data_IF_075606383901
#
_entry.id   IF_075606383901
#
_cell.length_a   1.000
_cell.length_b   1.000
_cell.length_c   1.000
_cell.angle_alpha   90.00
_cell.angle_beta   90.00
_cell.angle_gamma   90.00
#
_symmetry.space_group_name_H-M   'P 1'
#
loop_
_entity.id
_entity.type
_entity.pdbx_description
1 polymer ?
#
# COMPACT_ATOMS: atom_id res chain seq x y z
N UNK A 1 59.79 -19.97 59.45
CA UNK A 1 58.88 -18.81 59.87
C UNK A 1 58.52 -18.04 58.83
N UNK A 2 56.76 -18.18 58.74
CA UNK A 2 55.82 -17.78 57.75
C UNK A 2 56.28 -16.08 56.82
N UNK A 3 56.24 -15.86 55.63
CA UNK A 3 56.26 -14.51 55.44
C UNK A 3 54.79 -14.87 54.14
N UNK A 4 53.70 -13.83 54.94
CA UNK A 4 52.28 -13.57 54.39
C UNK A 4 51.95 -13.40 52.50
N UNK A 5 51.93 -14.00 52.14
CA UNK A 5 51.39 -13.48 50.68
C UNK A 5 49.59 -13.00 50.89
N UNK A 6 50.03 -11.21 50.52
CA UNK A 6 48.70 -10.29 50.20
C UNK A 6 48.62 -10.62 48.73
N UNK A 7 46.77 -11.16 48.85
CA UNK A 7 46.65 -11.33 47.54
C UNK A 7 45.70 -9.84 47.74
N UNK A 8 46.16 -8.92 46.74
CA UNK A 8 45.14 -7.46 46.61
C UNK A 8 43.84 -8.58 45.39
N UNK A 9 42.74 -8.74 45.87
CA UNK A 9 41.26 -8.56 45.09
C UNK A 9 40.83 -7.24 44.98
N UNK A 10 41.37 -6.83 43.65
CA UNK A 10 40.91 -5.88 43.06
C UNK A 10 39.13 -6.32 42.89
N UNK A 11 38.26 -5.65 43.03
CA UNK A 11 37.04 -5.92 43.17
C UNK A 11 36.51 -4.69 42.18
N UNK A 12 36.58 -5.48 41.00
CA UNK A 12 35.78 -4.42 39.39
C UNK A 12 34.32 -4.41 39.62
N UNK A 13 33.75 -3.82 40.21
CA UNK A 13 32.32 -3.41 39.88
C UNK A 13 31.97 -2.88 38.30
N UNK A 14 31.26 -3.05 38.13
CA UNK A 14 30.87 -3.00 36.64
C UNK A 14 29.44 -2.04 37.11
N UNK A 15 29.20 -1.15 37.37
CA UNK A 15 28.40 -0.07 37.72
C UNK A 15 27.88 0.33 35.60
N UNK A 16 26.64 -1.11 36.06
CA UNK A 16 25.49 -0.90 34.70
C UNK A 16 24.44 0.66 34.93
N UNK A 17 25.22 1.48 34.46
CA UNK A 17 24.25 2.34 34.50
C UNK A 17 22.97 2.41 33.26
N UNK A 18 22.20 2.44 33.64
CA UNK A 18 20.90 1.70 33.02
C UNK A 18 20.52 3.60 32.47
N UNK A 19 21.35 4.22 31.52
CA UNK A 19 20.50 5.06 30.87
C UNK A 19 19.11 4.76 30.54
N UNK A 20 18.63 5.63 31.09
CA UNK A 20 17.17 6.46 30.99
C UNK A 20 16.94 6.71 30.20
N UNK A 21 17.33 6.22 28.47
CA UNK A 21 17.43 6.87 27.24
C UNK A 21 16.41 7.92 26.78
N UNK A 22 16.63 8.90 26.51
CA UNK A 22 15.55 9.88 26.01
C UNK A 22 15.13 9.26 24.71
N UNK A 23 13.75 9.45 24.72
CA UNK A 23 13.18 8.20 23.50
C UNK A 23 13.94 8.75 21.96
N UNK A 24 13.52 7.69 21.42
CA UNK A 24 14.52 7.91 20.17
C UNK A 24 13.91 8.85 19.40
N UNK A 25 14.46 9.83 18.89
CA UNK A 25 14.13 10.91 18.07
C UNK A 25 13.58 10.39 16.63
N UNK A 26 11.94 11.24 17.01
CA UNK A 26 11.47 10.52 16.03
C UNK A 26 10.87 11.97 15.18
N UNK A 27 10.37 12.13 13.64
CA UNK A 27 10.02 13.33 13.51
C UNK A 27 9.17 14.16 13.91
N UNK A 28 8.57 15.39 13.44
CA UNK A 28 7.62 16.14 14.21
C UNK A 28 6.19 15.59 14.51
N UNK A 29 5.61 15.45 14.64
CA UNK A 29 3.76 14.84 15.11
C UNK A 29 4.04 13.14 14.40
N UNK A 30 5.13 12.56 14.66
CA UNK A 30 5.36 11.71 14.45
C UNK A 30 5.54 10.99 15.89
N UNK A 31 5.09 9.43 15.83
CA UNK A 31 5.33 9.11 17.41
C UNK A 31 6.02 7.54 17.44
N UNK A 32 6.78 7.09 18.14
CA UNK A 32 8.03 5.47 17.58
C UNK A 32 6.81 4.30 17.65
N UNK A 33 6.85 3.45 16.63
CA UNK A 33 6.16 2.48 16.88
C UNK A 33 6.41 1.54 18.10
N UNK A 34 5.79 1.17 18.50
CA UNK A 34 6.17 -0.05 19.91
C UNK A 34 6.74 -1.49 18.74
N UNK A 35 5.87 -1.98 17.70
CA UNK A 35 6.37 -3.36 17.38
C UNK A 35 7.78 -3.25 16.30
N UNK A 36 8.12 -2.06 15.56
CA UNK A 36 9.11 -2.01 14.65
C UNK A 36 9.81 -0.65 14.30
N UNK A 37 10.72 -0.81 14.20
CA UNK A 37 11.48 0.32 13.72
C UNK A 37 11.14 1.54 12.87
N UNK A 38 10.21 1.62 12.98
CA UNK A 38 9.00 2.98 12.38
C UNK A 38 8.58 3.69 13.32
N UNK A 39 8.07 5.18 12.93
CA UNK A 39 7.42 6.46 13.15
C UNK A 39 5.80 6.01 12.88
N UNK A 40 4.93 6.60 13.48
CA UNK A 40 3.86 6.99 12.90
C UNK A 40 2.84 7.97 13.41
N UNK A 41 2.64 8.71 12.02
CA UNK A 41 1.60 10.00 11.97
C UNK A 41 0.45 9.70 11.86
N UNK A 42 -0.63 10.13 12.77
CA UNK A 42 -1.62 10.38 12.51
C UNK A 42 -2.20 11.49 11.63
N UNK A 43 -3.46 11.51 11.31
CA UNK A 43 -3.89 12.89 10.31
C UNK A 43 -5.36 13.12 10.31
N UNK A 44 -5.71 14.05 10.48
CA UNK A 44 -7.05 13.88 10.41
C UNK A 44 -6.90 15.39 9.03
N UNK A 45 -7.45 15.11 7.90
CA UNK A 45 -7.56 15.72 6.94
C UNK A 45 -8.81 16.52 5.88
N UNK A 46 -9.00 18.16 6.01
CA UNK A 46 -10.34 18.11 5.60
C UNK A 46 -10.41 18.45 4.08
N UNK A 47 -11.18 18.14 3.61
CA UNK A 47 -12.74 17.42 3.87
C UNK A 47 -12.63 15.88 4.15
N UNK A 48 -12.85 15.36 5.39
CA UNK A 48 -13.53 13.93 5.81
C UNK A 48 -12.31 12.77 5.42
N UNK A 49 -11.17 13.54 5.69
CA UNK A 49 -10.04 12.02 5.12
C UNK A 49 -9.29 11.67 6.29
N UNK A 50 -9.27 10.26 6.43
CA UNK A 50 -8.00 10.19 7.53
C UNK A 50 -7.06 9.94 6.53
N UNK A 51 -5.62 9.74 7.33
CA UNK A 51 -4.45 9.16 6.88
C UNK A 51 -3.40 8.68 8.02
N UNK A 52 -2.87 7.80 7.81
CA UNK A 52 -1.64 7.08 8.71
C UNK A 52 -0.72 7.16 8.02
N UNK A 53 0.28 7.75 7.94
CA UNK A 53 1.45 7.98 7.60
C UNK A 53 2.32 6.64 8.62
N UNK A 54 3.13 5.64 7.69
CA UNK A 54 4.30 4.87 8.75
C UNK A 54 5.38 5.03 7.71
N UNK A 55 6.32 5.29 8.54
CA UNK A 55 7.88 5.95 8.10
C UNK A 55 9.02 5.10 8.83
N UNK A 56 9.97 4.81 8.16
CA UNK A 56 11.29 4.19 8.99
C UNK A 56 11.57 5.31 9.99
N UNK A 57 12.04 5.04 11.04
CA UNK A 57 12.55 5.86 12.12
C UNK A 57 13.51 6.62 11.90
N UNK A 58 14.08 7.60 11.95
CA UNK A 58 14.93 8.86 11.50
C UNK A 58 16.40 7.98 10.95
N UNK A 59 16.83 7.17 12.08
CA UNK A 59 18.16 6.63 12.17
C UNK A 59 18.37 5.67 11.12
N UNK A 60 17.28 4.83 10.67
CA UNK A 60 17.32 3.90 9.30
C UNK A 60 16.81 4.78 8.05
N UNK A 61 16.64 5.81 8.13
CA UNK A 61 17.09 6.31 6.92
C UNK A 61 17.73 7.36 6.00
N UNK A 62 18.48 6.89 5.15
CA UNK A 62 19.65 6.94 4.59
C UNK A 62 19.40 8.30 3.56
N UNK A 63 19.71 9.18 3.82
CA UNK A 63 19.56 10.77 2.96
C UNK A 63 19.76 10.80 1.82
N UNK A 64 20.52 9.70 1.06
CA UNK A 64 21.43 9.71 0.04
C UNK A 64 20.61 8.58 -1.00
N UNK A 65 19.66 7.73 0.07
CA UNK A 65 19.16 7.14 -0.94
C UNK A 65 17.79 7.45 -1.42
N UNK A 66 17.05 7.40 -2.66
CA UNK A 66 15.78 7.87 -2.85
C UNK A 66 14.72 7.55 -2.07
N UNK A 67 13.73 8.17 -2.28
CA UNK A 67 12.87 8.32 -1.12
C UNK A 67 11.71 8.36 -1.69
N UNK A 68 10.78 6.91 -1.57
CA UNK A 68 9.42 6.73 -2.25
C UNK A 68 8.47 6.71 -0.55
N UNK A 69 7.37 7.90 -1.54
CA UNK A 69 5.76 7.46 -0.49
C UNK A 69 5.40 6.69 -1.29
N UNK A 70 4.19 5.95 -0.60
CA UNK A 70 3.23 5.11 -1.34
C UNK A 70 1.99 5.04 -0.43
N UNK A 71 0.98 5.91 -1.80
CA UNK A 71 -0.24 6.54 -1.09
C UNK A 71 -1.09 4.86 -1.39
N UNK A 72 -1.94 4.46 0.19
CA UNK A 72 -2.55 3.55 -0.14
C UNK A 72 -3.95 3.83 0.10
N UNK A 73 -5.39 4.20 -0.69
CA UNK A 73 -6.44 4.17 -0.60
C UNK A 73 -7.18 2.64 -0.19
N UNK A 74 -7.66 3.02 1.10
CA UNK A 74 -8.65 1.63 1.68
C UNK A 74 -10.09 1.40 0.57
N UNK A 75 -10.34 0.22 0.77
CA UNK A 75 -11.16 -0.42 0.23
C UNK A 75 -12.41 -0.04 1.31
N UNK A 76 -13.74 0.05 0.28
CA UNK A 76 -15.02 0.36 0.64
C UNK A 76 -15.55 -0.81 2.27
N UNK A 77 -15.88 -0.15 2.82
CA UNK A 77 -15.95 -0.91 4.27
C UNK A 77 -15.16 -0.96 5.45
N UNK A 78 -13.67 -0.81 5.41
CA UNK A 78 -12.44 -1.13 5.96
C UNK A 78 -11.90 0.81 6.51
N UNK A 79 -11.72 0.50 7.90
CA UNK A 79 -10.98 1.41 8.78
C UNK A 79 -9.01 1.48 7.77
N UNK A 80 -8.58 2.31 8.14
CA UNK A 80 -6.84 2.01 8.05
C UNK A 80 -6.77 0.90 8.55
N UNK A 81 -6.75 0.99 10.17
CA UNK A 81 -6.63 0.11 11.06
C UNK A 81 -7.16 -1.28 10.59
N UNK A 82 -8.17 -1.08 10.38
CA UNK A 82 -8.30 -2.78 9.35
C UNK A 82 -7.29 -3.07 8.31
N UNK A 83 -7.23 -2.07 7.73
CA UNK A 83 -6.45 -2.22 6.14
C UNK A 83 -4.74 -2.82 6.55
N UNK A 84 -4.15 -1.93 7.08
CA UNK A 84 -2.92 -2.05 7.81
C UNK A 84 -3.02 -2.83 8.75
N UNK A 85 -4.01 -3.55 9.80
CA UNK A 85 -3.99 -4.85 10.10
C UNK A 85 -2.95 -5.35 10.89
N UNK A 86 -3.56 -6.30 11.97
CA UNK A 86 -2.33 -6.91 12.88
C UNK A 86 -2.89 -8.50 13.10
N UNK A 87 -1.96 -8.54 13.87
CA UNK A 87 -2.36 -10.42 14.32
C UNK A 87 -3.91 -10.98 14.36
N UNK A 88 -4.42 -11.82 14.12
CA UNK A 88 -5.60 -12.39 14.99
C UNK A 88 -5.80 -12.73 16.41
N UNK A 89 -6.33 -12.04 17.06
CA UNK A 89 -6.89 -12.23 18.41
C UNK A 89 -8.47 -13.17 18.58
N UNK A 90 -8.89 -13.40 19.50
CA UNK A 90 -10.23 -13.75 19.71
C UNK A 90 -11.31 -12.20 20.11
N UNK A 91 -12.04 -12.05 19.96
CA UNK A 91 -12.87 -11.08 20.10
C UNK A 91 -12.75 -9.66 18.96
N UNK A 92 -11.44 -10.06 17.96
CA UNK A 92 -10.96 -8.98 17.12
C UNK A 92 -11.50 -9.16 16.04
N UNK A 93 -12.56 -7.92 15.76
CA UNK A 93 -12.61 -8.22 14.18
C UNK A 93 -11.97 -8.60 12.99
N UNK A 94 -12.49 -9.52 12.27
CA UNK A 94 -11.58 -10.54 11.19
C UNK A 94 -11.28 -9.73 9.79
N UNK A 95 -11.77 -8.20 9.68
CA UNK A 95 -11.08 -7.46 8.83
C UNK A 95 -9.47 -6.77 9.23
N UNK A 96 -9.26 -7.01 10.42
CA UNK A 96 -7.72 -6.79 10.79
C UNK A 96 -6.73 -8.25 10.70
N UNK A 97 -7.38 -9.33 9.76
CA UNK A 97 -6.37 -10.41 9.06
C UNK A 97 -6.46 -10.29 7.58
N UNK A 98 -7.40 -9.45 6.84
CA UNK A 98 -7.67 -9.96 5.12
C UNK A 98 -6.79 -9.20 4.41
N UNK A 99 -6.17 -8.33 5.09
CA UNK A 99 -5.02 -7.20 3.78
C UNK A 99 -4.18 -7.09 4.61
N UNK A 100 -3.42 -6.56 5.53
CA UNK A 100 -2.41 -6.34 6.34
C UNK A 100 -0.98 -5.65 5.70
N UNK A 101 -1.72 -4.56 5.04
CA UNK A 101 -1.16 -3.98 3.93
C UNK A 101 0.64 -3.42 4.67
N UNK A 102 0.16 -3.30 6.17
CA UNK A 102 1.82 -2.65 7.08
C UNK A 102 1.95 -3.85 6.84
N UNK A 103 2.28 -5.03 7.06
CA UNK A 103 2.91 -5.68 7.44
C UNK A 103 3.91 -6.38 5.47
N UNK A 104 3.07 -6.41 4.45
CA UNK A 104 3.43 -6.80 3.01
C UNK A 104 4.04 -5.27 3.13
N UNK A 105 4.64 -3.91 3.47
CA UNK A 105 4.64 -3.26 3.13
C UNK A 105 6.35 -3.12 3.91
N UNK A 106 6.29 -3.74 5.26
CA UNK A 106 7.70 -4.18 5.79
C UNK A 106 8.12 -5.18 4.97
N UNK A 107 7.97 -6.08 4.63
CA UNK A 107 8.08 -7.37 3.60
C UNK A 107 9.07 -6.83 2.61
N UNK A 108 8.43 -5.77 1.65
CA UNK A 108 9.31 -5.14 0.60
C UNK A 108 10.18 -4.27 0.54
N UNK A 109 10.20 -3.26 2.28
CA UNK A 109 11.19 -2.79 2.99
C UNK A 109 12.39 -3.48 2.95
N UNK A 110 12.20 -4.86 3.57
CA UNK A 110 13.53 -5.91 3.92
C UNK A 110 14.07 -6.01 2.65
N UNK A 111 13.11 -6.31 1.77
CA UNK A 111 14.19 -6.84 -0.05
C UNK A 111 14.11 -5.85 -0.49
N UNK A 112 14.23 -4.01 -0.18
CA UNK A 112 14.79 -3.20 -1.14
C UNK A 112 15.35 -2.51 -0.06
N UNK A 113 16.74 -2.50 0.24
CA UNK A 113 17.18 -1.73 1.23
C UNK A 113 17.68 -0.31 0.60
N UNK A 114 17.73 -0.39 -0.84
CA UNK A 114 18.33 0.55 -2.18
C UNK A 114 17.16 2.14 -1.63
N UNK A 115 16.27 1.93 -0.84
CA UNK A 115 15.09 3.09 -0.81
C UNK A 115 14.99 3.39 0.79
N UNK A 116 14.73 4.56 0.46
CA UNK A 116 13.70 4.94 1.87
C UNK A 116 11.84 4.76 1.35
N UNK A 117 11.59 3.58 1.83
CA UNK A 117 10.20 3.52 1.65
C UNK A 117 8.89 3.96 2.74
N UNK A 118 8.08 4.63 2.40
CA UNK A 118 7.55 5.05 3.14
C UNK A 118 6.24 4.86 3.11
N UNK A 119 5.31 3.90 3.84
CA UNK A 119 3.63 3.89 3.36
C UNK A 119 2.57 5.22 4.41
N UNK A 120 1.58 5.46 3.23
CA UNK A 120 0.78 5.83 3.69
C UNK A 120 -0.34 5.78 3.29
N UNK A 121 -1.50 5.35 4.11
CA UNK A 121 -2.64 4.76 4.31
C UNK A 121 -4.30 5.84 4.32
N UNK A 122 -4.62 5.99 3.58
CA UNK A 122 -5.86 6.99 3.35
C UNK A 122 -7.17 6.53 3.66
N UNK A 123 -8.32 6.57 3.90
CA UNK A 123 -9.24 6.32 4.51
C UNK A 123 -10.37 7.70 4.24
N UNK A 124 -11.34 7.57 3.21
CA UNK A 124 -12.70 8.85 3.39
C UNK A 124 -13.82 8.25 4.62
N UNK A 125 -14.35 9.08 5.28
CA UNK A 125 -15.31 9.23 6.42
C UNK A 125 -16.41 8.77 5.62
N UNK A 126 -17.20 7.58 6.33
CA UNK A 126 -18.83 6.88 5.73
C UNK A 126 -17.73 5.19 5.04
N UNK A 127 -16.47 5.33 5.33
CA UNK A 127 -16.04 4.24 4.75
C UNK A 127 -15.94 4.00 2.88
N UNK A 128 -16.11 5.20 2.01
CA UNK A 128 -16.52 4.72 1.36
C UNK A 128 -16.15 6.27 0.20
N UNK A 129 -15.14 6.23 -0.37
CA UNK A 129 -14.39 7.06 -1.38
C UNK A 129 -15.30 7.52 -2.65
N UNK A 130 -16.10 6.23 -3.50
CA UNK A 130 -17.43 6.65 -4.26
C UNK A 130 -18.38 7.81 -3.67
N UNK A 131 -18.82 7.32 -2.39
CA UNK A 131 -19.85 8.17 -2.00
C UNK A 131 -19.25 9.52 -1.71
N UNK A 132 -18.01 9.22 -0.74
CA UNK A 132 -16.95 10.38 -0.82
C UNK A 132 -16.88 11.15 -2.25
N UNK A 133 -16.86 11.08 -3.12
CA UNK A 133 -16.43 11.61 -4.37
C UNK A 133 -17.65 12.62 -4.79
N UNK A 134 -18.43 11.79 -4.79
CA UNK A 134 -20.17 11.99 -5.10
C UNK A 134 -20.61 13.63 -4.12
N UNK A 135 -20.16 13.29 -2.49
CA UNK A 135 -20.29 14.67 -2.17
C UNK A 135 -19.62 15.75 -1.90
N UNK A 136 -18.54 15.66 -2.92
CA UNK A 136 -17.28 16.59 -3.33
C UNK A 136 -17.19 16.64 -4.60
N UNK A 137 -18.06 17.60 -5.66
CA UNK A 137 -18.10 17.42 -6.47
C UNK A 137 -16.33 18.14 -7.20
N UNK A 138 -15.92 19.19 -5.73
CA UNK A 138 -14.58 19.36 -6.52
C UNK A 138 -13.60 18.21 -6.21
N UNK A 139 -13.56 17.27 -5.83
CA UNK A 139 -13.12 15.77 -5.24
C UNK A 139 -11.62 16.24 -6.19
N UNK A 140 -11.09 16.55 -7.57
CA UNK A 140 -10.15 16.27 -7.81
C UNK A 140 -9.05 17.05 -7.40
N UNK A 141 -9.35 18.40 -7.17
CA UNK A 141 -8.76 19.08 -6.37
C UNK A 141 -8.48 19.10 -5.18
N UNK A 142 -9.33 19.09 -4.20
CA UNK A 142 -9.32 18.11 -2.63
C UNK A 142 -8.14 17.27 -2.76
N UNK A 143 -8.00 16.44 -4.08
CA UNK A 143 -7.22 15.23 -3.75
C UNK A 143 -5.99 15.15 -3.86
N UNK A 144 -5.62 16.42 -5.17
CA UNK A 144 -4.47 16.79 -5.15
C UNK A 144 -3.70 17.28 -3.84
N UNK A 145 -4.46 18.40 -3.25
CA UNK A 145 -4.37 18.88 -1.79
C UNK A 145 -4.52 17.95 -0.80
N UNK A 146 -4.75 17.11 -0.76
CA UNK A 146 -4.51 16.05 0.36
C UNK A 146 -3.42 15.27 0.37
N UNK A 147 -2.89 14.68 -0.86
CA UNK A 147 -1.40 14.42 -1.41
C UNK A 147 -0.80 15.48 -0.74
N UNK A 148 -0.58 16.58 -1.70
CA UNK A 148 0.31 18.27 -1.07
C UNK A 148 0.76 17.92 0.03
N UNK A 149 -0.78 17.74 0.83
CA UNK A 149 -0.35 18.32 2.55
C UNK A 149 0.08 16.65 3.10
N UNK A 150 0.01 15.75 2.95
CA UNK A 150 0.77 14.72 3.25
C UNK A 150 2.38 14.78 3.27
N UNK A 151 2.68 15.43 1.73
CA UNK A 151 3.76 15.04 1.35
C UNK A 151 4.95 16.46 2.05
N UNK A 152 3.84 16.95 2.65
CA UNK A 152 4.73 18.77 3.64
C UNK A 152 5.27 18.40 4.52
N UNK A 153 4.32 16.91 5.19
CA UNK A 153 4.78 16.46 6.50
C UNK A 153 5.80 15.32 6.94
N UNK A 154 6.37 15.10 5.92
CA UNK A 154 7.43 13.76 5.26
C UNK A 154 8.64 14.96 5.23
N UNK A 155 9.80 15.27 5.98
CA UNK A 155 10.87 16.04 5.91
C UNK A 155 11.82 15.43 5.43
N UNK A 156 11.86 14.85 3.89
CA UNK A 156 12.55 14.34 2.73
C UNK A 156 12.60 15.07 1.28
N UNK A 157 13.36 15.44 1.31
CA UNK A 157 13.39 16.01 -0.13
C UNK A 157 13.05 15.26 -1.71
N UNK A 158 12.20 15.72 -2.27
CA UNK A 158 11.36 15.29 -3.82
C UNK A 158 11.20 13.92 -3.74
N UNK A 159 10.54 13.05 -2.96
CA UNK A 159 9.90 11.34 -3.21
C UNK A 159 9.57 11.40 -4.20
N UNK A 160 9.90 10.13 -4.98
CA UNK A 160 9.17 9.27 -5.65
C UNK A 160 7.58 9.07 -5.29
N UNK A 161 6.27 9.04 -6.26
CA UNK A 161 4.96 9.30 -5.71
C UNK A 161 4.44 7.62 -6.28
N UNK A 162 4.57 6.57 -5.06
CA UNK A 162 3.58 5.22 -6.09
C UNK A 162 1.81 5.41 -5.04
N UNK A 163 1.45 4.95 -6.28
CA UNK A 163 -0.34 4.87 -6.30
C UNK A 163 -0.81 3.94 -6.06
N UNK A 164 -1.59 3.37 -4.59
CA UNK A 164 -2.14 1.82 -4.79
C UNK A 164 -3.30 2.41 -4.36
N UNK A 165 -4.51 1.54 -4.37
CA UNK A 165 -5.93 1.54 -4.11
C UNK A 165 -6.18 -0.28 -4.01
N UNK A 166 -7.33 -0.36 -3.04
CA UNK A 166 -7.86 -2.01 -2.92
C UNK A 166 -9.14 -0.80 -3.06
N UNK A 167 -10.43 -2.30 -3.91
CA UNK A 167 -11.58 -2.08 -4.13
C UNK A 167 -12.19 -0.43 -4.37
N UNK A 168 -13.21 -0.18 -3.69
CA UNK A 168 -13.30 1.44 -3.12
C UNK A 168 -12.74 2.62 -3.42
N UNK A 169 -11.13 2.01 -2.79
CA UNK A 169 -9.84 2.83 -3.10
C UNK A 169 -10.09 2.98 -4.44
N UNK A 170 -9.92 2.95 -5.20
CA UNK A 170 -10.41 2.69 -6.55
C UNK A 170 -10.77 4.21 -7.45
N UNK A 171 -11.93 4.64 -6.58
CA UNK A 171 -12.49 5.99 -6.75
C UNK A 171 -11.77 7.12 -6.55
N UNK A 172 -10.50 6.67 -5.79
CA UNK A 172 -9.80 8.01 -5.03
C UNK A 172 -8.82 8.18 -6.18
N UNK A 173 -8.69 6.83 -6.77
CA UNK A 173 -7.34 6.79 -7.70
C UNK A 173 -7.85 7.57 -9.21
N UNK A 174 -9.26 7.00 -9.65
CA UNK A 174 -9.67 7.76 -10.77
C UNK A 174 -9.92 9.17 -9.97
N UNK A 175 -10.55 10.15 -9.49
CA UNK A 175 -10.28 11.21 -8.82
C UNK A 175 -8.95 11.79 -9.16
N UNK A 176 -7.83 11.25 -8.55
CA UNK A 176 -6.83 11.86 -8.47
C UNK A 176 -6.28 12.24 -10.33
N UNK A 177 -6.75 10.69 -11.08
CA UNK A 177 -6.56 11.37 -12.72
C UNK A 177 -7.18 11.98 -13.44
N UNK A 178 -8.23 12.28 -12.45
CA UNK A 178 -9.58 12.96 -13.64
C UNK A 178 -9.42 14.62 -13.05
N UNK A 179 -8.14 15.23 -12.19
CA UNK A 179 -8.33 16.33 -11.33
C UNK A 179 -6.75 16.38 -12.41
N UNK A 180 -6.37 15.91 -13.41
CA UNK A 180 -5.19 16.52 -14.33
C UNK A 180 -5.26 16.04 -15.86
N UNK A 181 -4.93 16.83 -16.70
CA UNK A 181 -4.78 16.85 -18.19
C UNK A 181 -3.28 15.57 -18.23
N UNK A 182 -3.15 15.32 -17.65
CA UNK A 182 -1.37 14.42 -17.42
C UNK A 182 -1.01 14.17 -16.09
N UNK A 183 -0.60 13.18 -16.24
CA UNK A 183 -0.08 12.57 -14.66
C UNK A 183 1.51 13.23 -14.42
N UNK A 184 1.38 13.63 -13.39
CA UNK A 184 2.83 13.69 -12.69
C UNK A 184 4.08 13.04 -13.02
N UNK A 185 4.50 13.80 -13.31
CA UNK A 185 6.10 13.34 -13.55
C UNK A 185 6.90 12.30 -11.72
N UNK A 186 6.38 13.07 -10.96
CA UNK A 186 6.56 12.42 -9.92
C UNK A 186 6.41 10.73 -9.52
N UNK A 187 4.77 10.69 -10.09
CA UNK A 187 4.35 9.23 -10.11
C UNK A 187 5.09 7.85 -10.99
N UNK A 188 5.49 7.25 -10.23
CA UNK A 188 6.65 6.38 -10.86
C UNK A 188 5.85 4.97 -11.35
N UNK A 189 4.60 4.42 -10.01
CA UNK A 189 3.61 3.46 -10.05
C UNK A 189 2.34 4.15 -9.97
N UNK A 190 1.68 2.90 -10.35
CA UNK A 190 0.18 2.85 -10.19
C UNK A 190 0.15 0.86 -9.61
N UNK A 191 -1.09 0.91 -9.16
CA UNK A 191 -1.45 -0.91 -8.52
C UNK A 191 -3.15 -0.77 -7.80
N UNK A 192 -3.45 -0.96 -8.88
CA UNK A 192 -4.79 -1.50 -8.89
C UNK A 192 -4.93 -2.77 -8.26
N UNK A 193 -5.58 -2.98 -6.94
CA UNK A 193 -5.94 -4.32 -6.83
C UNK A 193 -7.39 -4.05 -6.45
N UNK A 194 -7.90 -4.89 -7.61
CA UNK A 194 -9.48 -4.76 -7.97
C UNK A 194 -9.91 -3.93 -7.84
N UNK A 195 -9.50 -2.66 -8.40
CA UNK A 195 -9.87 -1.35 -8.00
C UNK A 195 -10.13 -0.76 -9.65
N UNK A 196 -10.11 -1.14 -10.25
CA UNK A 196 -10.47 -0.63 -11.80
C UNK A 196 -11.45 -0.20 -12.15
N UNK A 197 -12.67 -0.74 -11.68
CA UNK A 197 -14.10 -1.00 -12.11
C UNK A 197 -14.25 0.56 -12.83
N UNK A 198 -14.05 1.38 -12.36
CA UNK A 198 -14.25 2.96 -13.18
C UNK A 198 -13.14 3.55 -14.08
N UNK A 199 -12.80 2.74 -14.83
CA UNK A 199 -11.90 2.64 -15.87
C UNK A 199 -12.95 3.35 -17.19
N UNK A 200 -12.64 4.30 -17.64
CA UNK A 200 -13.26 5.33 -18.70
C UNK A 200 -12.60 5.67 -19.75
N UNK A 201 -13.07 5.23 -21.37
CA UNK A 201 -12.27 5.72 -22.58
C UNK A 201 -12.98 7.36 -22.65
N UNK A 202 -13.71 7.97 -22.36
CA UNK A 202 -14.69 9.01 -22.61
C UNK A 202 -13.99 10.26 -21.19
N UNK A 203 -13.20 9.85 -20.09
CA UNK A 203 -12.57 10.41 -19.15
C UNK A 203 -11.15 9.99 -19.56
N UNK A 204 -10.84 10.04 -20.79
CA UNK A 204 -9.82 9.72 -21.35
C UNK A 204 -8.64 8.93 -20.72
N UNK A 205 -8.87 7.99 -19.32
CA UNK A 205 -7.79 7.23 -18.54
C UNK A 205 -6.70 6.23 -19.25
N UNK A 206 -7.13 6.05 -20.23
CA UNK A 206 -6.16 5.21 -21.16
C UNK A 206 -4.87 5.57 -22.07
N UNK A 207 -5.04 7.16 -22.54
CA UNK A 207 -4.25 7.75 -23.23
C UNK A 207 -3.40 8.79 -22.07
N UNK A 208 -4.17 9.04 -21.05
CA UNK A 208 -2.87 9.58 -19.80
C UNK A 208 -2.03 8.73 -19.52
N UNK A 209 -2.37 7.24 -19.05
CA UNK A 209 -1.48 6.59 -18.80
C UNK A 209 -0.57 6.03 -20.19
N UNK A 210 -0.88 5.75 -21.34
CA UNK A 210 0.13 5.62 -22.46
C UNK A 210 1.31 6.88 -22.26
N UNK A 211 0.54 7.99 -22.55
CA UNK A 211 1.79 9.00 -22.27
C UNK A 211 2.12 9.20 -21.07
N UNK A 212 1.68 8.70 -19.86
CA UNK A 212 2.87 8.97 -18.57
C UNK A 212 4.05 7.35 -18.96
N UNK A 213 3.49 6.48 -19.35
CA UNK A 213 4.61 5.19 -19.40
C UNK A 213 5.64 5.43 -20.42
N UNK A 214 5.19 6.53 -21.54
CA UNK A 214 6.31 6.48 -22.65
C UNK A 214 6.78 7.53 -21.98
N UNK A 215 6.91 8.64 -20.95
CA UNK A 215 7.69 9.51 -20.42
C UNK A 215 8.93 9.10 -19.96
N UNK A 216 8.73 7.86 -19.33
CA UNK A 216 10.32 7.45 -18.12
C UNK A 216 9.51 5.53 -18.31
N UNK A 217 11.00 5.60 -18.30
CA UNK A 217 11.23 3.60 -18.55
C UNK A 217 10.79 3.17 -17.06
N UNK A 218 10.93 3.88 -16.11
CA UNK A 218 11.09 3.27 -14.77
C UNK A 218 9.91 3.34 -14.36
N UNK A 219 8.35 3.56 -15.17
CA UNK A 219 7.10 3.89 -14.74
C UNK A 219 6.45 2.70 -14.72
N UNK A 220 5.51 2.30 -13.87
CA UNK A 220 4.56 1.30 -14.24
C UNK A 220 3.27 1.07 -13.88
N UNK A 221 2.25 0.41 -14.90
CA UNK A 221 0.77 0.25 -13.97
C UNK A 221 0.72 -1.00 -14.49
N UNK A 222 0.46 -1.25 -12.81
CA UNK A 222 -0.40 -2.83 -12.28
C UNK A 222 -1.40 -2.74 -11.86
N UNK A 223 -2.05 -3.41 -12.59
CA UNK A 223 -3.49 -3.88 -12.37
C UNK A 223 -3.67 -5.45 -12.22
N UNK A 224 -4.22 -6.11 -10.93
CA UNK A 224 -4.20 -7.54 -10.34
C UNK A 224 -6.01 -7.43 -10.08
N UNK A 225 -6.58 -8.33 -10.37
CA UNK A 225 -7.90 -8.52 -10.44
C UNK A 225 -8.50 -10.01 -10.30
N UNK A 226 -10.09 -10.84 -9.99
CA UNK A 226 -10.02 -12.21 -10.31
C UNK A 226 -11.25 -11.54 -11.31
N UNK A 227 -11.59 -13.01 -11.92
CA UNK A 227 -13.11 -13.11 -12.61
C UNK A 227 -14.21 -13.18 -11.05
N UNK A 228 -14.38 -12.22 -10.85
CA UNK A 228 -15.86 -11.70 -10.33
C UNK A 228 -17.04 -11.83 -11.00
N UNK A 229 -17.21 -12.54 -12.32
CA UNK A 229 -18.35 -12.57 -12.98
C UNK A 229 -19.39 -13.59 -12.43
N UNK A 230 -19.56 -14.13 -11.80
CA UNK A 230 -19.95 -16.03 -11.35
C UNK A 230 -20.51 -15.19 -9.58
N UNK A 231 -19.42 -14.73 -9.32
CA UNK A 231 -19.23 -14.83 -7.99
C UNK A 231 -20.65 -14.51 -7.01
N UNK A 232 -20.99 -14.90 -6.29
CA UNK A 232 -22.50 -15.38 -5.36
C UNK A 232 -22.01 -14.46 -3.82
N UNK A 233 -22.61 -13.95 -3.40
CA UNK A 233 -22.52 -14.07 -1.77
C UNK A 233 -24.33 -14.20 -1.46
N UNK A 234 -25.05 -14.82 -0.89
CA UNK A 234 -26.10 -15.57 0.09
C UNK A 234 -27.11 -15.73 -1.46
N UNK A 235 -26.35 -17.04 -2.42
CA UNK A 235 -26.91 -16.86 -3.61
C UNK A 235 -27.45 -15.84 -4.51
N UNK A 236 -26.91 -14.25 -4.05
CA UNK A 236 -27.33 -13.65 -5.40
C UNK A 236 -25.74 -13.00 -5.79
N UNK A 237 -25.88 -12.79 -7.35
CA UNK A 237 -24.77 -12.01 -7.94
C UNK A 237 -23.96 -10.85 -7.34
N UNK A 238 -22.55 -10.35 -7.03
CA UNK A 238 -21.83 -9.60 -6.32
C UNK A 238 -22.34 -8.26 -7.52
N UNK A 239 -21.67 -8.67 -8.46
CA UNK A 239 -21.64 -7.59 -9.49
C UNK A 239 -22.33 -7.86 -10.87
N UNK A 240 -23.27 -6.67 -11.38
CA UNK A 240 -23.94 -6.89 -12.34
C UNK A 240 -23.16 -7.30 -13.89
N UNK A 241 -24.21 -7.71 -14.45
CA UNK A 241 -23.86 -7.97 -15.82
C UNK A 241 -22.74 -7.35 -16.85
N UNK A 242 -22.49 -6.02 -16.77
CA UNK A 242 -21.73 -5.75 -17.00
C UNK A 242 -20.49 -4.51 -16.21
N UNK A 243 -21.06 -4.72 -15.12
CA UNK A 243 -19.99 -4.29 -13.71
C UNK A 243 -19.05 -5.27 -13.75
N UNK A 244 -18.00 -5.49 -12.61
CA UNK A 244 -16.88 -5.66 -12.10
C UNK A 244 -16.10 -5.54 -12.61
N UNK A 245 -14.72 -6.13 -11.86
CA UNK A 245 -13.49 -5.51 -11.97
C UNK A 245 -12.53 -6.30 -12.89
N UNK A 246 -12.95 -7.71 -13.51
CA UNK A 246 -12.73 -8.83 -14.47
C UNK A 246 -12.87 -7.54 -15.88
N UNK A 247 -14.31 -7.60 -16.04
CA UNK A 247 -14.94 -6.74 -17.60
C UNK A 247 -13.62 -5.43 -17.55
N UNK A 248 -13.54 -4.42 -16.34
CA UNK A 248 -13.02 -3.16 -16.38
C UNK A 248 -11.32 -3.69 -16.68
N UNK A 249 -10.78 -4.66 -16.49
CA UNK A 249 -9.46 -5.47 -17.11
C UNK A 249 -9.41 -5.40 -18.24
N UNK A 250 -10.79 -6.44 -18.74
CA UNK A 250 -10.30 -6.65 -19.96
C UNK A 250 -10.86 -4.99 -20.73
N UNK A 251 -11.35 -4.05 -20.65
CA UNK A 251 -11.67 -2.84 -21.74
C UNK A 251 -10.33 -2.25 -21.34
N UNK A 252 -9.49 -2.04 -20.31
CA UNK A 252 -8.20 -1.56 -20.07
C UNK A 252 -6.86 -1.98 -20.82
N UNK A 253 -7.10 -3.33 -21.01
CA UNK A 253 -6.21 -4.27 -22.33
C UNK A 253 -6.44 -3.95 -23.34
N UNK A 254 -8.07 -3.99 -23.69
CA UNK A 254 -8.45 -3.22 -25.31
C UNK A 254 -8.11 -2.01 -25.61
N UNK A 255 -8.35 -1.35 -24.79
CA UNK A 255 -7.48 0.02 -24.74
C UNK A 255 -6.09 -0.02 -25.34
N UNK A 256 -5.55 0.01 -24.58
CA UNK A 256 -4.17 -0.20 -24.47
C UNK A 256 -3.57 -1.44 -25.91
N UNK A 257 -4.17 -2.08 -26.14
CA UNK A 257 -3.95 -3.31 -27.37
C UNK A 257 -4.13 -2.53 -28.55
N UNK A 258 -4.50 -1.30 -28.76
CA UNK A 258 -4.51 -0.29 -30.13
C UNK A 258 -3.51 0.24 -30.50
N UNK A 259 -2.67 0.59 -29.65
CA UNK A 259 -1.07 1.33 -29.50
C UNK A 259 -0.19 0.17 -28.71
N UNK A 260 -0.86 -0.71 -28.70
CA UNK A 260 0.65 -1.57 -27.89
C UNK A 260 0.36 -3.46 -28.05
N UNK A 261 1.37 -3.74 -28.44
CA UNK A 261 1.51 -5.32 -28.38
C UNK A 261 1.70 -6.09 -27.14
N UNK A 262 0.95 -7.20 -26.72
CA UNK A 262 0.64 -7.93 -25.45
C UNK A 262 1.19 -9.19 -25.95
N UNK A 263 1.99 -9.67 -24.46
CA UNK A 263 2.48 -11.20 -24.20
C UNK A 263 1.70 -11.60 -23.29
N UNK A 264 0.94 -12.42 -23.54
CA UNK A 264 -0.29 -13.26 -23.06
C UNK A 264 0.68 -14.39 -21.88
N UNK A 265 0.33 -14.66 -20.96
CA UNK A 265 1.09 -15.99 -19.95
C UNK A 265 0.03 -16.39 -19.38
N UNK A 266 -0.15 -17.79 -18.97
CA UNK A 266 -0.58 -18.35 -18.41
C UNK A 266 -0.28 -19.33 -17.34
N UNK A 267 -0.57 -19.36 -16.06
CA UNK A 267 -0.07 -20.41 -14.62
C UNK A 267 -0.88 -20.31 -13.58
N UNK A 268 -1.22 -22.23 -13.88
CA UNK A 268 -2.34 -22.47 -13.42
C UNK A 268 -3.93 -21.40 -13.46
N UNK A 269 -4.06 -20.64 -12.51
CA UNK A 269 -5.57 -20.27 -12.53
C UNK A 269 -5.42 -18.66 -12.61
N UNK A 270 -4.00 -17.93 -13.40
CA UNK A 270 -3.54 -17.04 -13.41
C UNK A 270 -3.65 -16.82 -14.82
N UNK A 271 -3.64 -15.43 -15.43
CA UNK A 271 -3.60 -15.07 -16.78
C UNK A 271 -3.28 -13.93 -16.67
N UNK A 272 -1.60 -13.37 -17.41
CA UNK A 272 -0.79 -12.24 -17.25
C UNK A 272 -0.69 -12.14 -18.74
N UNK A 273 -1.41 -10.93 -18.66
CA UNK A 273 -1.32 -9.60 -19.88
C UNK A 273 -0.10 -8.54 -19.81
N UNK A 274 0.49 -8.68 -20.75
CA UNK A 274 2.11 -7.50 -20.25
C UNK A 274 2.55 -7.08 -21.40
N UNK A 275 2.50 -5.84 -21.34
CA UNK A 275 2.98 -4.47 -22.20
C UNK A 275 4.23 -4.22 -21.98
N UNK A 276 4.73 -3.43 -23.03
CA UNK A 276 6.34 -2.38 -23.26
C UNK A 276 6.90 -2.85 -21.68
N UNK A 277 7.48 -4.60 -21.88
CA UNK A 277 8.75 -5.48 -21.32
C UNK A 277 7.69 -5.68 -19.95
N UNK A 278 7.16 -5.73 -19.87
CA UNK A 278 5.79 -5.74 -18.23
C UNK A 278 6.04 -4.66 -17.37
N UNK A 279 5.97 -3.23 -18.20
CA UNK A 279 6.10 -2.17 -17.46
C UNK A 279 4.07 -1.59 -16.94
N UNK A 280 3.63 -2.61 -17.92
CA UNK A 280 2.20 -2.93 -17.88
C UNK A 280 1.97 -4.34 -17.97
N UNK A 281 1.41 -4.72 -17.02
CA UNK A 281 0.97 -5.45 -16.04
C UNK A 281 -0.77 -6.03 -15.38
N UNK A 282 -1.49 -6.45 -16.73
CA UNK A 282 -2.81 -6.68 -16.40
C UNK A 282 -2.57 -8.09 -15.92
N UNK A 283 -3.04 -8.35 -14.73
CA UNK A 283 -3.10 -9.85 -13.74
C UNK A 283 -4.43 -10.26 -13.49
N UNK A 284 -4.95 -11.42 -14.09
CA UNK A 284 -6.06 -11.82 -13.91
C UNK A 284 -6.15 -13.22 -13.10
N UNK A 285 -6.94 -13.33 -11.85
CA UNK A 285 -7.14 -14.90 -11.46
C UNK A 285 -8.61 -15.22 -11.83
N UNK A 286 -8.74 -16.20 -12.45
CA UNK A 286 -9.09 -16.55 -13.33
C UNK A 286 -10.53 -17.35 -12.79
N UNK A 287 -10.58 -18.00 -10.87
CA UNK A 287 -11.30 -18.01 -10.46
C UNK A 287 -12.33 -19.10 -10.73
N UNK A 288 -12.19 -20.41 -11.31
CA UNK A 288 -12.89 -21.33 -11.66
C UNK A 288 -13.99 -21.50 -10.65
N UNK A 289 -13.68 -21.76 -9.82
CA UNK A 289 -14.45 -22.15 -8.10
C UNK A 289 -15.39 -20.56 -7.93
N UNK A 290 -15.35 -19.85 -8.96
CA UNK A 290 -16.38 -18.20 -8.26
C UNK A 290 -16.36 -17.90 -6.78
N UNK A 291 -14.81 -17.91 -6.18
CA UNK A 291 -15.44 -17.91 -4.60
C UNK A 291 -15.19 -16.34 -5.29
N UNK A 292 -14.82 -15.67 -3.55
CA UNK A 292 -14.66 -14.83 -3.21
C UNK A 292 -13.63 -14.50 -2.59
N UNK A 293 -12.64 -13.90 -4.09
CA UNK A 293 -11.31 -13.42 -3.83
C UNK A 293 -10.88 -12.00 -3.48
N UNK A 294 -12.08 -11.12 -3.32
CA UNK A 294 -11.67 -10.07 -3.02
C UNK A 294 -10.82 -9.41 -2.32
N UNK A 295 -10.47 -10.00 -1.09
CA UNK A 295 -9.68 -9.69 -0.36
C UNK A 295 -8.46 -10.77 0.14
N UNK A 296 -8.66 -11.85 -0.48
CA UNK A 296 -7.80 -13.25 -0.73
C UNK A 296 -6.22 -13.07 -1.71
N UNK A 297 -7.09 -12.18 -2.76
CA UNK A 297 -6.17 -11.77 -3.73
C UNK A 297 -4.88 -10.61 -3.21
N UNK A 298 -5.60 -9.76 -2.24
CA UNK A 298 -4.52 -8.82 -1.61
C UNK A 298 -3.84 -9.53 -0.48
N UNK A 299 -4.73 -10.36 0.36
CA UNK A 299 -3.57 -10.86 2.31
C UNK A 299 -3.02 -11.83 1.34
N UNK A 300 -3.73 -12.99 1.22
CA UNK A 300 -3.92 -14.45 1.46
C UNK A 300 -2.45 -14.68 -0.02
N UNK A 301 -2.76 -14.06 -0.65
CA UNK A 301 -1.96 -14.12 -1.88
C UNK A 301 -1.16 -12.89 -2.50
N UNK A 302 -0.69 -12.56 -1.60
CA UNK A 302 0.68 -11.03 -1.60
C UNK A 302 0.13 -10.04 -2.68
N UNK A 303 -1.14 -9.87 -3.21
CA UNK A 303 -1.24 -8.88 -4.28
C UNK A 303 -0.38 -7.52 -3.95
N UNK A 304 -0.67 -6.95 -2.89
CA UNK A 304 -0.02 -5.45 -2.76
C UNK A 304 1.51 -5.49 -2.90
N UNK A 305 2.07 -6.80 -1.67
CA UNK A 305 3.68 -6.84 -2.12
C UNK A 305 4.58 -7.61 -3.46
N UNK A 306 3.39 -8.01 -4.44
CA UNK A 306 3.36 -8.29 -5.71
C UNK A 306 3.37 -7.16 -6.88
N UNK A 307 2.60 -6.38 -6.58
CA UNK A 307 2.14 -5.87 -7.65
C UNK A 307 2.82 -4.09 -7.38
N UNK A 308 3.65 -4.29 -6.02
CA UNK A 308 4.67 -3.21 -5.47
C UNK A 308 6.22 -3.55 -6.04
N UNK A 309 6.88 -5.20 -6.43
CA UNK A 309 7.97 -5.13 -6.51
C UNK A 309 7.88 -5.73 -7.92
N UNK A 310 6.52 -6.16 -8.43
CA UNK A 310 6.59 -6.33 -10.13
C UNK A 310 7.71 -5.00 -11.17
N UNK A 311 9.07 -5.59 -11.77
CA UNK A 311 9.53 -4.85 -12.33
C UNK A 311 10.84 -4.31 -11.74
N UNK A 312 11.00 -4.60 -10.24
CA UNK A 312 12.00 -4.66 -9.65
C UNK A 312 12.59 -5.46 -9.00
N UNK A 313 13.75 -5.26 -8.72
CA UNK A 313 14.79 -6.50 -8.49
C UNK A 313 14.37 -7.61 -7.04
N UNK A 314 13.69 -6.18 -6.27
CA UNK A 314 12.99 -7.05 -4.98
C UNK A 314 11.76 -8.78 -5.87
N UNK A 315 10.99 -8.12 -6.43
CA UNK A 315 10.27 -8.47 -7.37
C UNK A 315 10.83 -10.28 -8.11
N UNK A 316 11.60 -10.52 -8.29
CA UNK A 316 12.12 -11.39 -8.47
C UNK A 316 12.44 -12.58 -7.28
N UNK A 317 11.97 -12.46 -5.84
CA UNK A 317 11.35 -12.83 -4.98
C UNK A 317 10.63 -13.59 -4.85
N UNK A 318 9.02 -13.01 -5.59
CA UNK A 318 7.69 -13.46 -5.40
C UNK A 318 7.37 -13.86 -6.72
N UNK A 319 6.42 -14.93 -6.53
CA UNK A 319 5.25 -15.16 -7.81
C UNK A 319 3.72 -15.35 -7.11
N UNK A 320 3.37 -14.89 -8.30
CA UNK A 320 1.95 -14.63 -7.99
C UNK A 320 1.21 -15.89 -8.45
N UNK A 321 -0.11 -16.41 -8.19
CA UNK A 321 -0.46 -16.17 -6.17
C UNK A 321 -0.05 -17.62 -5.97
N UNK A 322 0.97 -18.03 -5.91
CA UNK A 322 1.43 -19.37 -5.10
C UNK A 322 1.94 -19.35 -4.11
N UNK A 323 1.79 -19.48 -2.76
CA UNK A 323 2.23 -19.85 -1.42
C UNK A 323 0.62 -19.01 -0.39
N UNK A 324 1.77 -19.38 0.85
CA UNK A 324 0.61 -18.93 1.70
C UNK A 324 1.83 -17.22 2.31
N UNK A 325 1.03 -16.61 3.03
CA UNK A 325 1.60 -15.43 3.04
C UNK A 325 2.77 -15.38 3.36
N UNK A 326 3.51 -14.40 2.91
CA UNK A 326 4.92 -13.85 2.45
C UNK A 326 5.53 -13.50 3.36
N UNK A 327 4.67 -12.64 4.59
CA UNK A 327 4.93 -11.42 5.73
C UNK A 327 4.50 -11.36 7.13
N UNK A 328 3.94 -13.05 7.48
CA UNK A 328 3.82 -13.21 8.23
C UNK A 328 4.37 -12.77 9.53
N UNK A 329 5.66 -12.92 9.49
CA UNK A 329 6.77 -12.71 10.37
C UNK A 329 6.75 -10.54 10.78
N UNK A 330 6.34 -9.94 9.80
CA UNK A 330 5.90 -8.25 10.05
C UNK A 330 3.97 -7.92 10.34
N UNK A 331 3.76 -8.68 10.64
CA UNK A 331 2.83 -8.63 11.16
C UNK A 331 2.65 -8.30 12.69
N UNK A 332 1.89 -7.29 12.73
CA UNK A 332 2.21 -6.38 14.29
C UNK A 332 0.78 -7.20 15.19
N UNK A 333 1.18 -7.11 16.78
CA UNK A 333 0.29 -7.99 17.30
C UNK A 333 -0.69 -7.39 17.60
N UNK A 334 -0.71 -5.55 18.01
CA UNK A 334 -1.96 -4.66 18.21
C UNK A 334 -2.45 -3.80 16.81
N UNK A 335 -3.55 -3.26 16.82
CA UNK A 335 -3.86 -1.99 16.01
C UNK A 335 -3.14 -1.04 15.86
N UNK A 336 -3.04 -0.46 15.13
CA UNK A 336 -2.42 0.61 14.72
C UNK A 336 -3.63 1.34 15.85
N UNK A 337 -2.94 2.70 16.60
CA UNK A 337 -3.76 3.22 17.57
C UNK A 337 -3.14 4.54 17.70
N UNK A 338 -4.47 5.60 17.72
CA UNK A 338 -3.81 6.95 17.55
C UNK A 338 -3.91 7.27 18.95
N UNK A 339 -2.42 7.66 19.59
CA UNK A 339 -2.60 7.73 20.90
C UNK A 339 -3.51 9.16 21.40
N UNK A 340 -4.17 8.83 22.70
CA UNK A 340 -5.39 9.35 23.14
C UNK A 340 -4.97 11.07 23.33
N UNK A 341 -5.17 12.09 23.12
CA UNK A 341 -4.80 13.71 23.36
C UNK A 341 -5.12 13.55 24.56
N UNK A 342 -4.29 13.63 26.03
CA UNK A 342 -5.26 13.97 26.90
C UNK A 342 -5.52 15.42 26.78
N UNK A 343 -6.44 15.11 27.19
CA UNK A 343 -6.86 17.35 27.26
C UNK A 343 -6.53 17.86 28.34
N UNK A 344 -5.27 18.86 28.19
CA UNK A 344 -4.99 19.55 29.43
C UNK A 344 -6.35 20.17 29.28
N UNK A 345 -7.12 19.73 31.04
CA UNK A 345 -8.39 20.68 30.92
C UNK A 345 -7.81 22.39 31.94
#
# INVERSE_FOLDING_TARGET
MYSRICYLLTLFVLTCHSELGAGEPVWKNFTASPWFEEQISYQHLMPEVRAIIVAPLPRRIAVEKPTRVVFFATPNGNTIDQTLGCQKQEGRDWHFEIQQIAAQHRQWQAWNPGENLILVCLEAQGLSWPRWRARHPDNPVLIQNIIRSILSEIPLKTPRLTLACHSGGGSFMWGFLNGADQISEQVDRFLFLDANYSFSVADQHGQKFLSWLQGDEKRCLIVICYDDRNVLFQGKKVISPTGGTYRATGRMRDRFARELKFQETHSGDLQIASAINGRLTLITHLNPQNRILHTALVGDMNGYLYGMTVKTPPGQQIKLPQGPRQYVRWIQPEPFKEPEVEKAD
#
